data_IF_051764665433
#
_entry.id   IF_051764665433
#
_cell.length_a   1.000
_cell.length_b   1.000
_cell.length_c   1.000
_cell.angle_alpha   90.00
_cell.angle_beta   90.00
_cell.angle_gamma   90.00
#
_symmetry.space_group_name_H-M   'P 1'
#
loop_
_entity.id
_entity.type
_entity.pdbx_description
1 polymer ?
#
# COMPACT_ATOMS: atom_id res chain seq x y z
N UNK A 1 -11.33 14.78 3.45
CA UNK A 1 -10.83 13.11 3.36
C UNK A 1 -9.86 13.80 4.65
N UNK A 2 -9.50 12.67 5.63
CA UNK A 2 -8.82 12.85 6.86
C UNK A 2 -7.59 12.40 6.42
N UNK A 3 -6.21 12.76 6.56
CA UNK A 3 -5.24 12.34 6.50
C UNK A 3 -4.03 12.19 7.78
N UNK A 4 -3.24 11.24 7.93
CA UNK A 4 -2.30 11.31 8.62
C UNK A 4 -0.95 11.94 8.27
N UNK A 5 -0.44 13.04 9.43
CA UNK A 5 1.11 13.33 9.52
C UNK A 5 1.71 13.08 10.56
N UNK A 6 2.94 13.79 10.41
CA UNK A 6 3.87 14.07 11.70
C UNK A 6 3.53 14.92 12.73
N UNK A 7 2.63 16.05 13.06
CA UNK A 7 1.94 16.53 13.66
C UNK A 7 0.23 15.64 14.37
N UNK A 8 -0.39 14.73 13.85
CA UNK A 8 -1.55 14.31 13.79
C UNK A 8 -1.43 13.04 14.27
N UNK A 9 -0.36 11.85 13.50
CA UNK A 9 -0.37 10.57 14.23
C UNK A 9 -0.40 10.05 15.38
N UNK A 10 0.17 10.59 16.33
CA UNK A 10 -0.40 9.84 17.76
C UNK A 10 -1.52 9.86 18.32
N UNK A 11 -1.72 11.58 17.57
CA UNK A 11 -3.26 12.07 18.39
C UNK A 11 -4.09 11.04 17.61
N UNK A 12 -4.42 10.45 16.39
CA UNK A 12 -5.09 9.60 15.71
C UNK A 12 -4.88 7.90 16.25
N UNK A 13 -3.50 7.66 16.42
CA UNK A 13 -3.85 6.22 17.30
C UNK A 13 -4.18 6.53 18.91
N UNK A 14 -4.25 7.63 19.75
CA UNK A 14 -5.13 7.76 20.73
C UNK A 14 -6.41 8.17 20.37
N UNK A 15 -7.27 8.10 19.90
CA UNK A 15 -8.75 8.49 18.74
C UNK A 15 -8.85 7.03 18.83
N UNK A 16 -8.24 6.07 18.17
CA UNK A 16 -8.38 4.83 17.97
C UNK A 16 -8.56 3.47 19.06
N UNK A 17 -6.97 4.10 20.14
CA UNK A 17 -7.14 3.59 21.39
C UNK A 17 -8.36 3.59 22.54
N UNK A 18 -8.74 5.34 22.42
CA UNK A 18 -10.42 5.39 22.97
C UNK A 18 -11.61 4.00 22.12
N UNK A 19 -11.40 4.13 21.30
CA UNK A 19 -12.53 3.27 20.79
C UNK A 19 -12.16 1.81 20.56
N UNK A 20 -11.44 1.34 21.04
CA UNK A 20 -10.66 0.09 21.18
C UNK A 20 -9.84 -0.56 22.24
N UNK A 21 -10.41 -1.47 23.35
CA UNK A 21 -9.62 -2.02 24.22
C UNK A 21 -8.11 -2.77 23.79
N UNK A 22 -8.11 -3.34 22.76
CA UNK A 22 -7.04 -4.12 22.40
C UNK A 22 -5.89 -3.33 21.51
N UNK A 23 -6.29 -2.34 20.84
CA UNK A 23 -5.32 -1.11 20.44
C UNK A 23 -5.13 -0.36 21.64
N UNK A 24 -5.81 -0.06 22.70
CA UNK A 24 -5.28 0.97 23.55
C UNK A 24 -4.05 -0.30 24.39
N UNK A 25 -4.62 -1.57 24.65
CA UNK A 25 -3.57 -2.61 25.06
C UNK A 25 -2.16 -2.46 24.56
N UNK A 26 -2.31 -2.62 22.88
CA UNK A 26 -0.96 -2.54 22.33
C UNK A 26 -0.26 -1.21 22.78
N UNK A 27 -0.59 -0.16 22.15
CA UNK A 27 -0.35 0.93 22.85
C UNK A 27 0.86 1.50 23.72
N UNK A 28 0.27 0.95 24.73
CA UNK A 28 0.34 0.70 26.55
C UNK A 28 1.62 -0.09 26.56
N UNK A 29 1.49 -1.23 25.79
CA UNK A 29 2.39 -2.63 25.82
C UNK A 29 3.84 -2.17 25.01
N UNK A 30 3.34 -1.76 23.55
CA UNK A 30 4.82 -1.64 22.70
C UNK A 30 5.16 0.10 22.29
N UNK A 31 4.03 0.97 22.73
CA UNK A 31 4.42 2.13 22.45
C UNK A 31 3.66 2.53 20.90
N UNK A 32 3.14 3.55 20.67
CA UNK A 32 2.74 4.01 19.00
C UNK A 32 3.72 3.27 17.96
N UNK A 33 3.23 2.74 17.23
CA UNK A 33 3.12 2.07 15.78
C UNK A 33 4.18 3.05 15.08
N UNK A 34 5.31 2.88 14.66
CA UNK A 34 6.10 3.52 13.19
C UNK A 34 5.23 4.12 12.11
N UNK A 35 5.28 5.80 12.01
CA UNK A 35 4.97 6.45 11.08
C UNK A 35 5.28 5.69 9.53
N UNK A 36 4.86 5.03 9.18
CA UNK A 36 5.30 3.99 7.94
C UNK A 36 4.35 5.58 6.38
N UNK A 37 5.68 6.23 6.26
CA UNK A 37 4.99 6.63 4.93
C UNK A 37 5.80 6.32 3.24
N UNK A 38 5.62 6.76 2.58
CA UNK A 38 6.44 6.94 0.97
C UNK A 38 5.88 7.75 0.53
N UNK A 39 7.16 8.89 -0.37
CA UNK A 39 6.50 9.64 -1.42
C UNK A 39 5.24 8.87 -2.45
N UNK A 40 4.32 10.12 -2.72
CA UNK A 40 3.57 9.49 -3.63
C UNK A 40 3.98 9.72 -5.25
N UNK A 41 4.84 8.71 -5.52
CA UNK A 41 5.95 8.54 -6.71
C UNK A 41 5.33 7.35 -7.35
N UNK A 42 6.13 7.79 -9.09
CA UNK A 42 6.02 6.10 -9.46
C UNK A 42 7.16 5.18 -8.88
N UNK A 43 7.79 5.17 -8.57
CA UNK A 43 8.74 4.51 -8.01
C UNK A 43 8.17 3.59 -6.38
N UNK A 44 7.17 4.12 -5.65
CA UNK A 44 6.37 3.83 -4.69
C UNK A 44 5.57 2.71 -5.36
N UNK A 45 4.54 2.61 -6.46
CA UNK A 45 4.19 1.98 -7.49
C UNK A 45 4.87 0.99 -7.38
N UNK A 46 5.63 1.03 -8.37
CA UNK A 46 7.14 0.16 -8.31
C UNK A 46 7.27 -0.93 -7.24
N UNK A 47 7.79 -0.60 -6.17
CA UNK A 47 7.70 -0.88 -4.63
C UNK A 47 6.76 -2.15 -4.57
N UNK A 48 5.53 -1.24 -4.80
CA UNK A 48 4.49 -1.97 -4.18
C UNK A 48 4.22 -3.18 -4.98
N UNK A 49 4.09 -3.19 -6.06
CA UNK A 49 3.80 -4.33 -7.13
C UNK A 49 4.96 -5.41 -6.69
N UNK A 50 6.25 -5.00 -6.47
CA UNK A 50 7.23 -6.08 -6.35
C UNK A 50 6.97 -6.98 -4.83
N UNK A 51 6.54 -5.85 -4.19
CA UNK A 51 6.01 -6.67 -2.88
C UNK A 51 4.45 -7.18 -2.87
N UNK A 52 4.05 -7.45 -4.08
CA UNK A 52 2.55 -8.58 -4.31
C UNK A 52 3.37 -10.02 -3.70
N UNK A 53 2.78 -10.74 -3.06
CA UNK A 53 2.48 -12.12 -3.01
C UNK A 53 3.90 -12.64 -2.89
N UNK A 54 5.04 -11.52 -2.05
CA UNK A 54 6.09 -12.04 -1.35
C UNK A 54 6.62 -11.05 -0.20
N UNK A 55 7.78 -11.91 0.14
CA UNK A 55 8.18 -11.16 1.64
C UNK A 55 8.45 -9.42 1.39
N UNK A 56 8.67 -9.18 2.45
CA UNK A 56 8.88 -7.08 2.31
C UNK A 56 10.35 -7.37 2.18
N UNK A 57 11.12 -8.06 2.75
CA UNK A 57 12.43 -8.37 2.60
C UNK A 57 12.74 -9.24 1.12
N UNK A 58 12.24 -9.68 0.23
CA UNK A 58 12.19 -10.59 -1.12
C UNK A 58 12.06 -8.70 -1.95
N UNK A 59 11.19 -8.22 -1.99
CA UNK A 59 10.23 -6.74 -2.74
C UNK A 59 11.85 -6.03 -2.46
N UNK A 60 12.03 -5.54 -1.34
CA UNK A 60 12.97 -4.56 -1.49
C UNK A 60 14.75 -5.18 -1.62
N UNK A 61 15.23 -6.40 -1.66
CA UNK A 61 16.13 -6.79 -1.96
C UNK A 61 16.06 -6.73 -4.05
N UNK A 62 14.80 -6.98 -4.62
CA UNK A 62 14.81 -6.64 -5.88
C UNK A 62 14.58 -5.13 -6.39
N UNK A 63 13.79 -4.34 -5.24
CA UNK A 63 14.27 -2.82 -5.48
C UNK A 63 15.37 -2.20 -5.34
N UNK A 64 16.14 -3.00 -4.93
CA UNK A 64 17.35 -2.12 -4.22
C UNK A 64 18.26 -2.53 -5.40
N UNK A 65 18.24 -3.91 -6.23
CA UNK A 65 19.15 -4.25 -7.41
C UNK A 65 18.47 -3.36 -8.76
N UNK A 66 17.32 -3.02 -8.49
CA UNK A 66 16.57 -2.16 -10.01
C UNK A 66 17.27 -0.78 -9.41
N UNK A 67 17.37 -0.36 -8.16
CA UNK A 67 17.76 0.75 -8.45
C UNK A 67 19.22 0.83 -8.37
N UNK A 68 20.23 0.02 -8.11
CA UNK A 68 21.42 -0.57 -8.55
C UNK A 68 21.93 -0.06 -9.98
N UNK A 69 20.99 -0.78 -10.73
CA UNK A 69 20.83 -0.81 -12.12
C UNK A 69 20.48 0.40 -13.36
N UNK A 70 19.70 0.55 -12.92
CA UNK A 70 19.10 1.72 -13.45
C UNK A 70 18.91 3.57 -12.73
N UNK A 71 19.53 3.45 -10.94
CA UNK A 71 19.29 4.68 -10.56
C UNK A 71 17.83 5.34 -10.23
N UNK A 72 17.71 6.21 -10.21
CA UNK A 72 16.44 6.35 -10.11
C UNK A 72 14.99 6.09 -10.66
N UNK A 73 14.11 5.19 -10.21
CA UNK A 73 13.53 4.45 -11.00
C UNK A 73 12.02 5.33 -11.74
N UNK A 74 12.33 5.97 -12.92
CA UNK A 74 11.38 6.65 -14.16
C UNK A 74 10.27 5.49 -14.98
N UNK A 75 9.48 6.00 -15.86
CA UNK A 75 8.53 4.92 -16.42
C UNK A 75 9.37 4.72 -17.67
N UNK A 76 10.21 5.98 -18.36
CA UNK A 76 11.17 5.80 -19.62
C UNK A 76 12.68 4.50 -19.02
N UNK A 77 13.05 4.58 -17.59
CA UNK A 77 13.71 3.35 -17.78
C UNK A 77 13.50 2.35 -17.58
N UNK A 78 12.07 2.21 -16.95
CA UNK A 78 11.23 0.56 -16.64
C UNK A 78 10.99 0.67 -18.05
N UNK A 79 10.56 1.35 -18.72
CA UNK A 79 10.36 0.81 -20.61
C UNK A 79 11.52 0.40 -21.33
N UNK A 80 12.32 0.87 -21.33
CA UNK A 80 13.71 0.68 -21.84
C UNK A 80 14.51 -0.08 -21.37
N UNK A 81 14.23 -1.51 -20.17
CA UNK A 81 14.61 -2.74 -19.57
C UNK A 81 14.24 -3.60 -20.70
N UNK A 82 15.40 -4.36 -21.17
CA UNK A 82 14.89 -5.98 -21.67
C UNK A 82 14.34 -6.99 -20.32
N UNK A 83 13.59 -8.04 -21.23
CA UNK A 83 12.98 -9.17 -20.00
C UNK A 83 14.16 -9.57 -19.54
N UNK A 84 15.03 -9.82 -19.97
CA UNK A 84 16.24 -10.65 -19.15
C UNK A 84 17.00 -9.75 -18.01
N UNK A 85 16.98 -8.20 -18.68
CA UNK A 85 17.41 -7.29 -17.27
C UNK A 85 16.54 -7.17 -16.33
N UNK A 86 15.27 -7.46 -16.66
CA UNK A 86 14.22 -7.22 -15.64
C UNK A 86 14.35 -8.69 -15.00
N UNK A 87 14.44 -9.67 -15.32
CA UNK A 87 14.74 -10.72 -14.42
C UNK A 87 16.25 -10.44 -13.71
N UNK A 88 16.88 -10.14 -14.20
CA UNK A 88 17.99 -10.09 -13.68
C UNK A 88 18.06 -9.09 -12.14
N UNK A 89 17.10 -8.67 -12.30
CA UNK A 89 16.69 -7.73 -10.83
C UNK A 89 15.23 -8.01 -9.74
N UNK A 90 15.42 -9.71 -10.09
CA UNK A 90 13.95 -10.85 -9.50
C UNK A 90 12.85 -9.93 -10.09
N UNK A 91 12.54 -9.31 -11.17
CA UNK A 91 10.91 -9.42 -11.51
C UNK A 91 10.70 -10.71 -12.46
N UNK A 92 9.35 -11.40 -11.62
CA UNK A 92 8.25 -12.30 -12.32
C UNK A 92 7.70 -11.72 -13.98
N UNK A 93 7.62 -12.56 -15.04
CA UNK A 93 7.18 -12.48 -15.86
C UNK A 93 6.11 -11.38 -15.70
N UNK A 94 4.81 -11.43 -14.86
CA UNK A 94 3.87 -11.07 -14.39
C UNK A 94 4.16 -9.59 -13.74
N UNK A 95 4.64 -9.11 -12.96
CA UNK A 95 5.26 -7.76 -12.45
C UNK A 95 6.24 -7.41 -13.98
N UNK A 96 6.60 -7.61 -14.67
CA UNK A 96 6.83 -6.89 -15.59
C UNK A 96 6.04 -6.23 -16.31
N UNK A 97 5.18 -6.98 -16.85
CA UNK A 97 3.92 -6.52 -17.40
C UNK A 97 3.48 -5.64 -17.01
N UNK A 98 2.94 -5.73 -15.27
CA UNK A 98 2.43 -4.71 -14.79
C UNK A 98 3.85 -3.37 -14.45
N UNK A 99 4.44 -3.56 -14.50
CA UNK A 99 5.24 -2.72 -14.43
C UNK A 99 5.89 -1.36 -15.57
N UNK A 100 5.49 -2.37 -17.36
CA UNK A 100 5.35 -1.35 -17.82
C UNK A 100 4.14 -0.61 -18.00
N UNK A 101 3.29 -1.82 -18.21
CA UNK A 101 1.81 -1.39 -18.34
C UNK A 101 1.40 0.38 -16.92
N UNK A 102 1.72 0.66 -15.73
CA UNK A 102 1.79 1.67 -15.26
C UNK A 102 2.68 2.75 -15.62
N UNK A 103 3.91 2.07 -16.56
CA UNK A 103 5.19 3.31 -16.71
C UNK A 103 4.76 3.82 -18.07
N UNK A 104 3.78 3.11 -18.62
CA UNK A 104 2.89 3.74 -20.40
C UNK A 104 1.88 4.11 -19.72
N UNK A 105 1.13 4.22 -18.80
CA UNK A 105 0.03 5.19 -17.99
C UNK A 105 0.33 6.26 -18.02
N UNK A 106 1.83 6.56 -17.21
CA UNK A 106 1.98 7.52 -16.47
C UNK A 106 2.86 8.26 -17.73
N UNK A 107 3.50 7.73 -18.76
CA UNK A 107 4.66 8.23 -19.79
C UNK A 107 3.08 8.69 -21.13
N UNK A 108 1.99 8.00 -21.13
CA UNK A 108 0.92 8.75 -22.29
C UNK A 108 0.09 9.72 -21.47
N UNK A 109 0.53 10.22 -20.01
CA UNK A 109 -0.10 10.68 -19.39
C UNK A 109 -2.06 10.74 -18.99
N UNK A 110 -2.16 9.36 -19.42
CA UNK A 110 -3.35 8.53 -18.88
C UNK A 110 -3.70 8.88 -17.54
N UNK A 111 -2.33 8.32 -16.55
CA UNK A 111 -2.52 8.47 -15.21
C UNK A 111 -1.52 9.94 -14.62
N UNK A 112 -1.62 10.90 -14.06
CA UNK A 112 -1.06 11.81 -13.38
C UNK A 112 -1.06 11.58 -11.87
N UNK A 113 -0.16 11.51 -11.30
CA UNK A 113 -0.04 10.86 -10.13
C UNK A 113 -0.17 11.97 -8.97
N UNK A 114 -0.08 12.98 -9.60
CA UNK A 114 -0.13 14.51 -8.62
C UNK A 114 -1.46 15.18 -8.65
N UNK A 115 -2.15 14.21 -9.14
CA UNK A 115 -4.21 14.99 -9.77
C UNK A 115 -4.74 13.60 -8.98
N UNK A 116 -3.80 12.78 -8.19
CA UNK A 116 -4.64 11.93 -7.06
C UNK A 116 -4.56 12.67 -5.82
N UNK A 117 -4.06 12.95 -5.31
CA UNK A 117 -3.81 13.76 -3.93
C UNK A 117 -4.56 14.42 -3.97
N UNK A 118 -5.36 15.39 -4.31
CA UNK A 118 -6.99 16.16 -4.30
C UNK A 118 -7.92 15.40 -4.47
N UNK A 119 -8.15 13.99 -4.82
CA UNK A 119 -9.21 13.48 -5.42
C UNK A 119 -9.26 12.50 -4.12
N UNK A 120 -10.94 12.01 -4.06
CA UNK A 120 -11.41 11.12 -2.88
C UNK A 120 -10.97 10.22 -3.39
N UNK A 121 -11.14 9.27 -2.26
CA UNK A 121 -10.42 7.34 -2.27
C UNK A 121 -10.94 6.57 -3.07
N UNK A 122 -12.26 7.18 -3.70
CA UNK A 122 -13.34 6.04 -4.49
C UNK A 122 -12.41 6.87 -6.02
N UNK A 123 -12.64 8.05 -5.79
CA UNK A 123 -11.87 8.34 -7.72
C UNK A 123 -10.64 8.24 -7.86
N UNK A 124 -9.99 8.10 -6.75
CA UNK A 124 -8.50 7.54 -6.73
C UNK A 124 -8.04 6.06 -7.00
N UNK A 125 -9.31 4.68 -6.74
CA UNK A 125 -9.87 3.73 -6.34
C UNK A 125 -10.14 3.35 -8.08
N UNK A 126 -10.92 4.25 -8.82
CA UNK A 126 -11.49 4.07 -10.00
C UNK A 126 -10.42 4.64 -10.84
N UNK A 127 -9.86 5.25 -10.77
CA UNK A 127 -8.42 5.87 -11.56
C UNK A 127 -7.21 4.30 -11.55
N UNK A 128 -6.35 4.04 -10.23
CA UNK A 128 -6.15 3.23 -10.38
C UNK A 128 -6.10 1.64 -10.81
N UNK A 129 -7.80 0.92 -10.60
CA UNK A 129 -7.75 -0.08 -10.91
C UNK A 129 -8.45 -0.62 -12.22
N UNK A 130 -7.92 0.72 -13.65
CA UNK A 130 -7.94 0.38 -14.99
C UNK A 130 -6.98 -0.17 -14.77
N UNK A 131 -5.35 -0.31 -14.20
CA UNK A 131 -3.92 -0.11 -14.60
C UNK A 131 -3.95 -1.65 -14.62
N UNK A 132 -4.18 -2.96 -15.13
CA UNK A 132 -3.27 -4.11 -14.87
C UNK A 132 -2.15 -4.43 -13.90
N UNK A 133 -2.39 -5.12 -12.97
CA UNK A 133 -1.73 -5.32 -12.36
C UNK A 133 -1.76 -4.34 -10.61
N UNK A 134 -2.65 -3.57 -10.61
CA UNK A 134 -2.98 -2.60 -9.18
C UNK A 134 -4.48 -3.15 -9.30
N UNK A 135 -4.17 -3.95 -7.74
CA UNK A 135 -5.64 -4.11 -7.54
C UNK A 135 -5.83 -4.13 -6.31
N UNK A 136 -7.45 -4.20 -5.58
CA UNK A 136 -7.07 -3.40 -4.44
C UNK A 136 -6.28 -3.26 -3.22
N UNK A 137 -5.53 -4.64 -2.96
CA UNK A 137 -4.79 -4.29 -1.85
C UNK A 137 -3.56 -2.43 -2.71
N UNK A 138 -3.19 -3.48 -3.68
CA UNK A 138 -2.16 -2.18 -4.16
C UNK A 138 -2.72 -0.55 -3.61
N UNK A 139 -3.76 -0.64 -4.27
CA UNK A 139 -4.29 1.04 -4.18
C UNK A 139 -4.57 1.17 -2.55
N UNK A 140 -5.27 0.32 -1.50
CA UNK A 140 -5.16 0.48 0.06
C UNK A 140 -3.36 0.87 0.20
N UNK A 141 -2.68 -0.17 0.23
CA UNK A 141 -1.47 0.07 0.45
C UNK A 141 -0.71 1.80 -0.11
N UNK A 142 -1.27 2.07 -1.51
CA UNK A 142 -0.90 3.53 -2.20
C UNK A 142 -1.68 4.73 -1.35
N UNK A 143 -3.38 4.60 -0.93
CA UNK A 143 -3.62 5.14 -0.71
C UNK A 143 -3.11 5.76 1.34
N UNK A 144 -2.94 4.45 1.68
CA UNK A 144 -2.25 4.68 3.06
C UNK A 144 -0.93 5.40 3.04
N UNK A 145 -0.04 4.65 2.75
CA UNK A 145 1.21 5.00 2.72
C UNK A 145 1.60 6.20 2.00
N UNK A 146 1.38 6.70 0.58
CA UNK A 146 1.43 7.48 -0.14
C UNK A 146 0.71 8.48 -0.07
N UNK A 147 -0.49 8.60 0.25
CA UNK A 147 -1.49 9.50 0.52
C UNK A 147 -1.73 10.25 1.80
N UNK A 148 -1.25 8.95 2.35
CA UNK A 148 -1.77 9.35 3.97
C UNK A 148 -3.16 9.24 4.51
N UNK A 149 -3.89 8.51 3.65
CA UNK A 149 -5.09 8.53 4.37
C UNK A 149 -5.39 7.74 5.61
N UNK A 150 -6.91 8.30 6.18
CA UNK A 150 -7.42 7.37 7.25
C UNK A 150 -7.91 6.08 7.62
N UNK A 151 -9.07 6.75 6.73
CA UNK A 151 -10.53 5.68 6.41
C UNK A 151 -10.26 4.58 6.01
N UNK A 152 -9.10 3.64 6.09
CA UNK A 152 -8.97 2.43 5.21
C UNK A 152 -8.94 1.33 6.25
N UNK A 153 -9.02 0.20 5.53
CA UNK A 153 -9.17 -1.05 5.81
C UNK A 153 -8.81 -2.14 4.62
N UNK A 154 -7.23 -2.26 4.91
CA UNK A 154 -7.26 -3.62 3.63
C UNK A 154 -7.46 -4.68 3.76
N UNK A 155 -8.45 -5.29 3.52
CA UNK A 155 -8.85 -6.78 3.59
C UNK A 155 -8.41 -7.87 2.86
N UNK A 156 -7.29 -7.08 1.84
CA UNK A 156 -6.50 -8.10 1.14
C UNK A 156 -4.89 -8.01 1.53
N UNK A 157 -4.55 -7.25 2.73
CA UNK A 157 -3.42 -7.49 3.63
C UNK A 157 -3.90 -8.81 4.38
N UNK A 158 -2.66 -9.81 4.29
CA UNK A 158 -2.53 -10.72 5.06
C UNK A 158 -2.09 -10.74 6.43
N UNK A 159 -1.10 -10.00 6.38
CA UNK A 159 -0.71 -9.75 7.64
C UNK A 159 -1.66 -9.05 9.38
N UNK A 160 -2.07 -8.47 7.90
CA UNK A 160 -3.23 -7.19 8.93
C UNK A 160 -4.23 -8.19 9.26
N UNK A 161 -4.69 -8.91 8.40
CA UNK A 161 -6.48 -9.84 8.65
C UNK A 161 -5.93 -11.10 9.86
N UNK A 162 -4.74 -11.53 9.69
CA UNK A 162 -4.27 -12.64 10.51
C UNK A 162 -4.11 -11.52 11.87
N UNK A 163 -3.59 -10.72 11.82
CA UNK A 163 -3.13 -10.04 13.28
C UNK A 163 -4.65 -9.87 13.95
N UNK A 164 -5.31 -9.12 12.97
CA UNK A 164 -7.14 -8.72 13.75
C UNK A 164 -7.33 -9.89 14.07
N UNK A 165 -7.77 -11.18 13.32
CA UNK A 165 -8.25 -12.49 13.97
C UNK A 165 -7.51 -13.11 15.27
N UNK A 166 -6.41 -12.96 15.20
CA UNK A 166 -5.77 -13.21 16.79
C UNK A 166 -6.22 -12.26 17.57
N UNK A 167 -5.99 -11.06 17.24
CA UNK A 167 -5.92 -10.43 18.66
C UNK A 167 -7.43 -9.93 19.21
N UNK A 168 -8.27 -10.36 18.19
CA UNK A 168 -10.32 -9.58 18.36
C UNK A 168 -10.64 -11.78 18.64
N UNK A 169 -9.83 -12.48 18.35
CA UNK A 169 -9.88 -13.93 18.83
C UNK A 169 -10.98 -14.08 17.93
N UNK A 170 -11.12 -14.22 16.61
CA UNK A 170 -12.17 -14.17 15.98
C UNK A 170 -12.04 -15.66 15.34
N UNK A 171 -13.31 -15.81 14.79
CA UNK A 171 -13.47 -17.37 14.10
C UNK A 171 -12.10 -18.04 12.62
N UNK A 172 -11.57 -18.57 12.73
CA UNK A 172 -10.92 -18.98 11.28
C UNK A 172 -11.18 -18.39 10.33
N UNK A 173 -12.72 -18.93 9.99
CA UNK A 173 -13.47 -18.74 8.66
C UNK A 173 -14.31 -17.42 8.75
N UNK A 174 -14.10 -16.35 9.64
CA UNK A 174 -15.11 -14.94 9.49
C UNK A 174 -14.88 -14.60 7.89
N UNK A 175 -16.06 -14.17 7.70
CA UNK A 175 -16.06 -13.72 5.87
C UNK A 175 -15.54 -12.02 6.44
N UNK A 176 -15.33 -11.79 5.17
CA UNK A 176 -14.53 -10.07 4.81
C UNK A 176 -15.54 -8.91 5.45
N UNK A 177 -16.93 -9.57 5.33
CA UNK A 177 -17.71 -8.29 6.32
C UNK A 177 -18.07 -8.50 7.55
N UNK A 178 -17.63 -9.73 8.05
CA UNK A 178 -17.60 -9.50 9.88
C UNK A 178 -16.46 -9.38 10.23
N UNK A 179 -14.97 -9.05 9.52
CA UNK A 179 -13.99 -8.43 9.51
C UNK A 179 -13.82 -6.61 9.23
N UNK A 180 -14.65 -6.44 8.57
CA UNK A 180 -15.34 -5.08 8.19
C UNK A 180 -16.30 -4.61 9.25
N UNK A 181 -17.43 -4.88 9.64
CA UNK A 181 -17.83 -4.78 11.02
C UNK A 181 -17.04 -4.61 12.09
N UNK A 182 -16.57 -5.47 12.37
CA UNK A 182 -15.31 -5.36 13.77
C UNK A 182 -14.81 -4.15 13.57
N UNK A 183 -14.23 -3.80 12.40
CA UNK A 183 -13.36 -2.65 11.91
C UNK A 183 -14.28 -1.14 11.87
N UNK A 184 -15.55 -1.29 11.80
CA UNK A 184 -16.03 -0.37 11.76
C UNK A 184 -16.66 0.45 12.90
N UNK A 185 -16.29 0.50 13.81
CA UNK A 185 -15.76 1.72 15.29
C UNK A 185 -14.56 2.54 15.03
N UNK A 186 -13.59 1.93 14.68
CA UNK A 186 -12.46 2.48 14.85
C UNK A 186 -12.27 3.75 13.21
N UNK A 187 -13.17 3.66 12.47
CA UNK A 187 -13.89 4.53 11.72
C UNK A 187 -13.29 6.22 12.25
N UNK A 188 -13.73 7.35 11.45
CA UNK A 188 -12.68 7.07 10.54
C UNK A 188 -11.10 6.88 10.35
N UNK A 189 -10.48 6.28 11.63
CA UNK A 189 -9.00 6.66 12.11
C UNK A 189 -8.46 5.00 11.25
#
# INVERSE_FOLDING_TARGET
MQQFNNGNFHLLCDKLARKDHDLKGIIREYGYPPMWTRPATFQTLILTILEQQVSLASAYAAFKKLREKIGYVTPAKILALTDEEMRAVYFTRQKMGYARELARAIQSRKLILKKLEPLHDEEVRAQLIQLKGIGHWTIDVYLMHALQRTDLFPLGDIALVNSLKLIKKLPPDISKEGMLKVAEPWRPY
#
